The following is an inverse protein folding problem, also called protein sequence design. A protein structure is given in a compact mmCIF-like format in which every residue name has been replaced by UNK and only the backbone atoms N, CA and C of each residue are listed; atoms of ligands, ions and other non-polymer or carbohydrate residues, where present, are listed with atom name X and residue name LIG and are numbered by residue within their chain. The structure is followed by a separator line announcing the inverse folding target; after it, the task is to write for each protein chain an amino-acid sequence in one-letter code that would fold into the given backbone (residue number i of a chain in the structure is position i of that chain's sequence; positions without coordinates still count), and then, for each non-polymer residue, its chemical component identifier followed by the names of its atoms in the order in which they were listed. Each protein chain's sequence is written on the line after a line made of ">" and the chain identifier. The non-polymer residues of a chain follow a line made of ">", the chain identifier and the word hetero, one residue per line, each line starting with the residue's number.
data_IF_443391574901
#
_entry.id   IF_443391574901
#
_cell.length_a   1.000
_cell.length_b   1.000
_cell.length_c   1.000
_cell.angle_alpha   90.00
_cell.angle_beta   90.00
_cell.angle_gamma   90.00
#
_symmetry.space_group_name_H-M   'P 1'
#
loop_
_entity.id
_entity.type
_entity.pdbx_description
1 polymer ?
#
# COMPACT_ATOMS: atom_id res chain seq x y z
N UNK A 1 -5.68 23.33 5.51
CA UNK A 1 -5.30 22.35 5.73
C UNK A 1 -5.38 20.99 4.40
N UNK A 2 -4.55 19.71 5.07
CA UNK A 2 -4.25 18.52 4.45
C UNK A 2 -5.60 18.52 3.51
N UNK A 3 -6.75 18.54 3.30
CA UNK A 3 -7.60 18.13 2.72
C UNK A 3 -7.31 19.23 1.23
N UNK A 4 -7.38 20.45 1.33
CA UNK A 4 -7.70 21.27 0.64
C UNK A 4 -6.20 20.81 -0.87
N UNK A 5 -4.91 20.68 0.54
CA UNK A 5 -3.94 20.82 -0.94
C UNK A 5 -3.88 19.24 -1.75
N UNK A 6 -4.22 18.17 -0.84
CA UNK A 6 -4.97 17.13 -1.50
C UNK A 6 -6.13 16.85 -2.43
N UNK A 7 -7.19 17.65 -2.40
CA UNK A 7 -8.18 17.91 -3.22
C UNK A 7 -7.22 18.63 -4.36
N UNK A 8 -6.82 19.92 -3.84
CA UNK A 8 -6.26 19.98 -5.93
C UNK A 8 -5.45 19.36 -6.44
N UNK A 9 -4.77 18.67 -5.95
CA UNK A 9 -4.09 17.69 -6.71
C UNK A 9 -4.94 16.22 -7.67
N UNK A 10 -6.11 15.76 -6.57
CA UNK A 10 -6.87 14.72 -6.77
C UNK A 10 -7.90 15.39 -8.14
N UNK A 11 -7.95 16.65 -8.09
CA UNK A 11 -8.99 17.49 -8.92
C UNK A 11 -8.40 17.21 -10.36
N UNK A 12 -7.04 17.66 -10.75
CA UNK A 12 -6.56 17.17 -11.84
C UNK A 12 -6.06 15.87 -12.44
N UNK A 13 -6.04 14.59 -11.92
CA UNK A 13 -6.64 13.79 -12.10
C UNK A 13 -7.72 13.00 -12.39
N UNK A 14 -8.92 13.44 -11.56
CA UNK A 14 -10.31 14.01 -11.90
C UNK A 14 -10.80 14.23 -13.43
N UNK A 15 -10.07 15.57 -13.29
CA UNK A 15 -10.22 16.25 -14.69
C UNK A 15 -10.15 15.97 -16.01
N UNK A 16 -8.99 14.99 -15.77
CA UNK A 16 -8.34 14.05 -17.04
C UNK A 16 -9.29 12.67 -16.81
N UNK A 17 -10.26 12.62 -16.45
CA UNK A 17 -10.98 10.90 -16.65
C UNK A 17 -10.11 10.18 -15.91
N UNK A 18 -9.31 9.98 -15.23
CA UNK A 18 -7.95 8.88 -14.52
C UNK A 18 -8.92 8.34 -13.69
N UNK A 19 -9.02 6.70 -13.21
CA UNK A 19 -9.11 6.33 -12.64
C UNK A 19 -7.92 6.12 -11.52
N UNK A 20 -7.77 6.34 -10.12
CA UNK A 20 -7.01 5.96 -9.07
C UNK A 20 -7.71 6.05 -7.78
N UNK A 21 -6.50 5.93 -7.10
CA UNK A 21 -6.10 5.39 -5.78
C UNK A 21 -5.67 6.04 -5.16
N UNK A 22 -5.12 6.19 -3.19
CA UNK A 22 -4.14 7.23 -2.56
C UNK A 22 -4.23 5.82 -1.78
N UNK A 23 -2.96 5.80 -1.61
CA UNK A 23 -1.83 5.23 -0.12
C UNK A 23 -1.47 6.47 0.65
N UNK A 24 -1.53 6.41 1.99
CA UNK A 24 -1.14 7.52 2.51
C UNK A 24 0.17 7.52 2.68
N UNK A 25 1.44 9.19 2.89
CA UNK A 25 2.39 9.24 3.60
C UNK A 25 2.31 9.20 4.89
N UNK A 26 4.06 9.61 5.79
CA UNK A 26 3.99 10.19 7.09
C UNK A 26 3.46 11.64 7.11
N UNK A 27 3.42 12.05 6.64
CA UNK A 27 3.10 13.78 6.52
C UNK A 27 1.65 13.73 6.26
N UNK A 28 1.11 12.90 5.91
CA UNK A 28 -0.69 12.90 5.29
C UNK A 28 -1.79 13.78 6.14
N UNK A 29 -1.34 12.84 7.71
CA UNK A 29 -1.95 13.47 8.58
C UNK A 29 -1.54 14.54 9.84
N UNK A 30 -0.48 15.48 9.47
CA UNK A 30 0.00 16.56 10.33
C UNK A 30 -1.13 17.51 10.47
N UNK A 31 -1.93 17.95 9.33
CA UNK A 31 -2.49 19.28 9.35
C UNK A 31 -3.99 19.09 10.33
N UNK A 32 -3.93 18.52 11.41
CA UNK A 32 -5.32 18.14 12.23
C UNK A 32 -6.09 17.03 11.73
N UNK A 33 -5.67 16.29 10.55
CA UNK A 33 -7.18 15.76 10.11
C UNK A 33 -6.64 14.58 10.26
N UNK A 34 -7.51 13.17 10.31
CA UNK A 34 -6.60 11.58 10.96
C UNK A 34 -6.99 11.22 9.38
N UNK A 35 -6.21 10.31 8.84
CA UNK A 35 -6.98 9.50 7.93
C UNK A 35 -7.95 8.81 7.45
N UNK A 36 -8.71 8.28 8.40
CA UNK A 36 -9.87 7.99 8.28
C UNK A 36 -10.88 9.16 7.28
N UNK A 37 -10.64 10.57 7.93
CA UNK A 37 -11.34 11.87 7.60
C UNK A 37 -10.93 11.78 6.49
N UNK A 38 -9.57 11.96 5.99
CA UNK A 38 -9.08 12.47 4.64
C UNK A 38 -9.67 11.37 3.34
N UNK A 39 -9.38 9.77 4.18
CA UNK A 39 -9.90 8.45 2.94
C UNK A 39 -11.50 9.42 2.77
N UNK A 40 -12.24 9.14 4.07
CA UNK A 40 -14.11 9.61 3.61
C UNK A 40 -14.12 10.88 2.70
N UNK A 41 -13.07 11.85 2.89
CA UNK A 41 -13.20 12.76 1.76
C UNK A 41 -12.51 12.47 0.43
N UNK A 42 -11.32 12.01 -0.17
CA UNK A 42 -10.93 11.27 -0.95
C UNK A 42 -11.95 10.56 -1.79
N UNK A 43 -12.47 9.72 -1.52
CA UNK A 43 -13.30 8.70 -1.91
C UNK A 43 -14.73 9.60 -2.59
N UNK A 44 -15.09 10.79 -2.13
CA UNK A 44 -16.03 11.57 -2.65
C UNK A 44 -15.54 12.23 -4.44
N UNK A 45 -14.01 12.71 -4.52
CA UNK A 45 -13.76 13.00 -6.15
C UNK A 45 -13.64 11.79 -6.68
N UNK A 46 -14.74 12.25 -8.08
CA UNK A 46 -15.06 11.67 -9.25
C UNK A 46 -13.23 10.81 -9.63
N UNK A 47 -14.03 9.74 -10.20
CA UNK A 47 -12.67 8.81 -10.31
C UNK A 47 -11.85 7.92 -9.67
N UNK A 48 -12.57 7.95 -8.06
CA UNK A 48 -11.97 7.50 -7.22
C UNK A 48 -12.34 6.10 -6.96
N UNK A 49 -11.14 4.74 -7.11
CA UNK A 49 -11.95 3.46 -6.68
C UNK A 49 -11.56 2.99 -5.27
N UNK A 50 -11.42 3.47 -4.30
CA UNK A 50 -10.82 3.26 -3.28
C UNK A 50 -12.36 2.72 -2.24
N UNK A 51 -12.41 1.86 -1.95
CA UNK A 51 -13.81 0.92 -1.47
C UNK A 51 -14.22 1.73 -0.50
N UNK A 52 -15.59 1.59 -0.22
CA UNK A 52 -16.28 1.63 1.22
C UNK A 52 -15.30 1.04 2.86
N UNK A 53 -14.46 2.04 3.64
CA UNK A 53 -14.22 1.26 4.22
C UNK A 53 -14.47 0.58 5.57
N UNK A 54 -16.21 1.38 5.49
CA UNK A 54 -17.19 0.73 6.75
C UNK A 54 -17.09 1.22 7.65
N UNK A 55 -16.73 0.36 8.91
CA UNK A 55 -16.43 0.50 10.40
C UNK A 55 -14.90 -0.44 10.56
N UNK A 56 -13.75 -0.79 9.32
CA UNK A 56 -12.45 -0.85 9.34
C UNK A 56 -11.43 0.23 9.97
N UNK A 57 -10.77 0.23 11.08
CA UNK A 57 -9.71 1.22 11.50
C UNK A 57 -8.48 1.24 10.42
N UNK A 58 -8.66 0.65 10.08
CA UNK A 58 -6.98 0.76 8.50
C UNK A 58 -7.67 1.23 7.50
N UNK A 59 -7.15 2.04 6.76
CA UNK A 59 -7.19 2.50 5.27
C UNK A 59 -7.34 1.72 4.49
N UNK A 60 -6.40 0.27 4.50
CA UNK A 60 -6.00 -0.51 3.86
C UNK A 60 -6.82 -1.26 2.95
N UNK A 61 -6.73 -1.52 1.65
CA UNK A 61 -7.40 -1.99 1.00
C UNK A 61 -7.05 -2.84 -0.60
N UNK A 62 -8.09 -3.70 -0.86
CA UNK A 62 -7.48 -4.95 -2.21
C UNK A 62 -8.32 -4.08 -3.40
N UNK A 63 -7.26 -3.97 -4.35
CA UNK A 63 -8.07 -3.86 -6.13
C UNK A 63 -8.16 -4.89 -6.81
N UNK A 64 -8.76 -4.91 -7.89
CA UNK A 64 -8.19 -6.49 -8.71
C UNK A 64 -8.40 -5.88 -10.18
N UNK A 65 -7.37 -6.37 -11.01
CA UNK A 65 -7.24 -6.02 -12.47
C UNK A 65 -7.64 -7.14 -13.38
N UNK A 66 -9.06 -6.50 -13.78
CA UNK A 66 -10.20 -7.70 -14.80
C UNK A 66 -9.45 -8.69 -16.01
N UNK A 67 -8.95 -9.99 -16.00
CA UNK A 67 -9.06 -9.87 -17.06
C UNK A 67 -9.49 -9.50 -18.53
N UNK A 68 -8.70 -9.06 -19.71
CA UNK A 68 -9.04 -8.75 -20.98
C UNK A 68 -9.77 -9.52 -21.63
N UNK A 69 -9.81 -11.20 -21.76
CA UNK A 69 -10.62 -12.67 -22.04
C UNK A 69 -11.85 -12.62 -21.59
N UNK A 70 -11.95 -12.46 -20.05
CA UNK A 70 -12.85 -12.38 -19.41
C UNK A 70 -13.21 -11.23 -18.41
N UNK A 71 -14.06 -10.58 -17.95
CA UNK A 71 -14.33 -9.21 -16.64
C UNK A 71 -15.05 -10.24 -15.68
N UNK A 72 -15.64 -11.44 -15.57
CA UNK A 72 -15.59 -11.99 -14.34
C UNK A 72 -14.32 -12.77 -13.76
N UNK A 73 -13.09 -12.73 -14.40
CA UNK A 73 -11.77 -13.21 -14.22
C UNK A 73 -10.90 -11.98 -13.48
N UNK A 74 -10.31 -12.39 -11.89
CA UNK A 74 -9.07 -11.44 -12.07
C UNK A 74 -7.85 -12.05 -12.22
N UNK A 75 -6.92 -10.79 -13.12
CA UNK A 75 -5.91 -11.54 -13.37
C UNK A 75 -4.51 -10.96 -12.44
N UNK A 76 -4.90 -9.86 -11.75
CA UNK A 76 -3.72 -9.47 -10.76
C UNK A 76 -4.54 -8.79 -9.53
N UNK A 77 -3.89 -8.57 -8.45
CA UNK A 77 -4.05 -8.23 -7.32
C UNK A 77 -3.51 -7.00 -6.71
N UNK A 78 -4.03 -5.61 -6.51
CA UNK A 78 -3.57 -4.78 -5.83
C UNK A 78 -3.67 -4.04 -4.39
N UNK A 79 -2.84 -4.68 -3.37
CA UNK A 79 -2.78 -4.61 -2.07
C UNK A 79 -2.59 -3.31 -1.62
N UNK A 80 -3.09 -2.45 -1.42
CA UNK A 80 -3.00 -0.81 -0.88
C UNK A 80 -2.88 -0.41 0.45
N UNK A 81 -1.99 -0.62 0.96
CA UNK A 81 -1.43 -0.18 2.77
C UNK A 81 -0.88 0.94 2.90
N UNK A 82 -1.74 1.16 4.29
CA UNK A 82 -1.65 2.20 5.15
C UNK A 82 -0.01 1.81 5.94
N UNK A 83 1.21 2.19 5.50
CA UNK A 83 2.50 2.34 6.57
C UNK A 83 2.50 3.28 7.64
N UNK A 84 1.95 4.16 8.32
CA UNK A 84 1.84 4.72 9.53
C UNK A 84 2.36 5.93 9.00
N UNK A 85 2.97 6.69 9.74
CA UNK A 85 4.11 8.14 10.54
C UNK A 85 4.65 7.60 10.76
N UNK A 86 4.98 7.72 11.93
CA UNK A 86 5.88 7.62 12.86
C UNK A 86 5.46 6.56 14.15
N UNK A 87 6.89 5.85 14.43
CA UNK A 87 6.98 4.88 15.61
C UNK A 87 5.87 5.22 17.15
N UNK A 88 4.96 4.25 17.14
CA UNK A 88 4.11 4.32 18.70
C UNK A 88 4.71 4.55 19.61
N UNK A 89 5.92 3.65 19.66
CA UNK A 89 6.63 3.20 20.52
C UNK A 89 7.44 3.78 21.28
N UNK A 90 7.42 4.70 22.40
CA UNK A 90 8.49 5.35 23.01
C UNK A 90 10.26 5.42 22.59
N UNK A 91 10.73 4.05 23.05
CA UNK A 91 11.80 3.62 23.08
C UNK A 91 12.21 3.18 21.29
N UNK A 92 11.45 3.01 20.44
CA UNK A 92 11.86 2.79 19.12
C UNK A 92 11.66 4.38 18.61
N UNK A 93 12.67 4.77 18.08
CA UNK A 93 12.53 5.69 17.13
C UNK A 93 12.57 5.92 15.52
N UNK A 94 12.25 6.98 15.13
CA UNK A 94 11.54 6.38 13.45
C UNK A 94 10.19 6.50 12.76
N UNK A 95 10.04 6.11 12.01
CA UNK A 95 9.00 5.17 11.15
C UNK A 95 8.25 4.40 11.72
N UNK A 96 6.73 4.17 11.61
CA UNK A 96 6.32 3.49 12.19
C UNK A 96 6.15 1.87 10.85
N UNK A 97 5.69 0.79 10.74
CA UNK A 97 6.02 0.06 10.11
C UNK A 97 4.43 -0.75 9.85
N UNK A 98 4.60 -1.54 8.68
CA UNK A 98 3.25 -2.08 8.51
C UNK A 98 2.56 -3.56 10.11
N UNK A 99 2.01 -3.19 10.27
CA UNK A 99 1.67 -3.61 11.68
C UNK A 99 1.41 -5.20 11.07
N UNK A 100 1.29 -6.15 12.85
CA UNK A 100 1.00 -7.79 12.60
C UNK A 100 -0.23 -7.84 11.87
N UNK A 101 -1.36 -7.07 12.55
CA UNK A 101 -2.59 -7.65 12.07
C UNK A 101 -2.79 -7.01 10.46
N UNK A 102 -1.69 -6.23 9.63
CA UNK A 102 -2.07 -5.75 8.12
C UNK A 102 -1.50 -6.67 7.65
N UNK A 103 -0.28 -7.58 8.32
CA UNK A 103 0.32 -8.64 7.59
C UNK A 103 -0.81 -9.72 7.24
N UNK A 104 -1.01 -10.11 8.52
CA UNK A 104 -2.40 -11.35 9.03
C UNK A 104 -3.39 -11.01 7.90
N UNK A 105 -3.88 -9.42 7.36
CA UNK A 105 -4.74 -9.19 7.03
C UNK A 105 -4.14 -9.34 4.97
N UNK A 106 -3.28 -9.33 4.96
CA UNK A 106 -2.57 -9.60 3.57
C UNK A 106 -2.54 -10.75 3.08
N UNK A 107 -2.26 -11.56 4.17
CA UNK A 107 -2.11 -13.55 4.15
C UNK A 107 -3.40 -13.42 3.94
N UNK A 108 -4.45 -13.06 4.58
CA UNK A 108 -5.78 -13.63 4.31
C UNK A 108 -6.42 -13.59 2.76
N UNK A 109 -6.15 -12.03 2.35
CA UNK A 109 -6.26 -11.81 1.47
C UNK A 109 -5.78 -12.30 0.22
N UNK A 110 -4.36 -12.75 0.07
CA UNK A 110 -3.22 -13.61 -0.68
C UNK A 110 -4.23 -15.05 -0.99
N UNK A 111 -4.42 -15.88 0.01
CA UNK A 111 -4.84 -16.87 0.63
C UNK A 111 -6.19 -16.76 -0.33
N UNK A 112 -7.15 -16.19 0.04
CA UNK A 112 -8.59 -15.83 -0.99
C UNK A 112 -8.67 -16.24 -2.25
N UNK A 113 -7.72 -15.19 -2.60
CA UNK A 113 -7.28 -15.14 -4.47
C UNK A 113 -6.91 -16.34 -4.70
N UNK A 114 -5.93 -16.35 -4.38
CA UNK A 114 -5.04 -17.97 -4.30
C UNK A 114 -6.41 -19.40 -4.49
N UNK A 115 -6.95 -18.94 -3.55
CA UNK A 115 -8.28 -20.13 -3.86
C UNK A 115 -8.78 -19.84 -5.21
N UNK A 116 -9.62 -18.48 -4.59
CA UNK A 116 -10.70 -17.97 -6.05
C UNK A 116 -9.57 -18.83 -7.43
N UNK A 117 -8.75 -18.32 -7.87
CA UNK A 117 -7.52 -18.83 -8.71
C UNK A 117 -7.23 -20.67 -8.68
N UNK A 118 -8.14 -21.25 -8.07
CA UNK A 118 -7.75 -23.06 -8.41
C UNK A 118 -6.38 -23.03 -7.32
N UNK A 119 -5.69 -22.61 -6.69
CA UNK A 119 -4.74 -22.84 -5.73
C UNK A 119 -3.38 -22.27 -6.62
N UNK A 120 -3.63 -21.28 -7.13
CA UNK A 120 -2.86 -20.82 -7.90
C UNK A 120 -2.27 -19.34 -7.35
N UNK A 121 -1.39 -18.59 -6.93
CA UNK A 121 -1.35 -17.35 -6.56
C UNK A 121 -1.44 -16.33 -7.79
N UNK A 122 -2.54 -15.46 -7.84
CA UNK A 122 -2.53 -14.14 -8.84
C UNK A 122 -1.25 -13.96 -8.73
N UNK A 123 -0.53 -12.75 -9.99
CA UNK A 123 -0.01 -11.82 -9.57
C UNK A 123 -0.18 -10.70 -9.08
N UNK A 124 0.57 -10.04 -7.94
CA UNK A 124 0.24 -8.88 -7.24
C UNK A 124 1.27 -7.47 -7.15
N UNK A 125 0.74 -6.42 -6.76
CA UNK A 125 1.98 -5.26 -6.85
C UNK A 125 1.20 -4.73 -5.29
N UNK A 126 2.13 -4.30 -4.40
CA UNK A 126 2.10 -4.14 -3.26
C UNK A 126 2.43 -2.55 -2.79
N UNK A 127 1.18 -1.64 -2.70
CA UNK A 127 1.92 -0.28 -2.86
C UNK A 127 1.37 0.42 -1.36
N UNK A 128 2.75 0.84 -0.60
CA UNK A 128 2.89 1.25 0.54
C UNK A 128 4.16 2.50 0.64
N UNK A 129 3.98 3.58 1.73
CA UNK A 129 4.70 4.44 1.84
C UNK A 129 6.13 4.31 2.19
N UNK A 130 5.73 3.80 3.62
CA UNK A 130 7.33 3.81 4.42
C UNK A 130 7.75 2.34 4.22
N UNK A 131 9.24 2.25 2.79
CA UNK A 131 9.64 1.09 2.47
C UNK A 131 10.15 0.12 3.96
N UNK A 132 10.58 -1.09 3.10
CA UNK A 132 10.57 -2.22 4.05
C UNK A 132 12.08 -2.27 4.27
N UNK A 133 12.77 -2.69 5.61
CA UNK A 133 14.01 -2.68 5.87
C UNK A 133 14.99 -3.19 4.71
N UNK A 134 14.54 -4.39 4.03
CA UNK A 134 15.00 -5.28 3.08
C UNK A 134 15.26 -4.53 1.54
N UNK A 135 14.71 -3.12 1.76
CA UNK A 135 15.24 -2.00 0.40
C UNK A 135 16.38 -1.56 0.68
N UNK A 136 16.85 -1.73 1.92
CA UNK A 136 18.63 -0.97 2.22
C UNK A 136 19.39 -2.32 1.84
N UNK A 137 18.86 -3.62 2.23
CA UNK A 137 19.73 -4.69 2.55
C UNK A 137 19.96 -5.02 0.75
N UNK A 138 18.75 -5.18 -0.37
CA UNK A 138 19.00 -4.99 -1.49
C UNK A 138 19.87 -4.28 -2.37
N UNK A 139 19.58 -2.70 -1.88
CA UNK A 139 20.59 -2.10 -1.86
C UNK A 139 21.90 -2.09 -2.27
N UNK A 140 22.35 -2.63 -1.09
CA UNK A 140 24.10 -2.78 -0.79
C UNK A 140 24.01 -4.34 -1.28
N UNK A 141 23.43 -4.99 -1.86
CA UNK A 141 23.98 -6.25 -2.35
C UNK A 141 24.93 -6.46 -3.27
N UNK A 142 26.30 -6.90 -3.66
CA UNK A 142 27.07 -6.32 -4.51
C UNK A 142 26.60 -7.15 -5.79
N UNK A 143 25.60 -8.21 -5.56
CA UNK A 143 25.39 -9.16 -6.57
C UNK A 143 23.85 -8.42 -7.55
N UNK A 144 23.54 -7.69 -6.84
CA UNK A 144 22.18 -6.74 -7.18
C UNK A 144 22.48 -5.74 -7.93
N UNK A 145 21.56 -5.81 -9.10
CA UNK A 145 21.58 -5.31 -10.62
C UNK A 145 21.01 -3.27 -10.13
N UNK A 146 21.06 -2.79 -9.80
CA UNK A 146 20.68 -1.58 -9.57
C UNK A 146 20.92 -0.86 -11.01
N UNK A 147 19.87 -0.25 -11.73
CA UNK A 147 19.53 0.24 -12.51
C UNK A 147 18.55 1.81 -12.59
N UNK A 148 19.04 2.74 -12.49
CA UNK A 148 18.60 4.12 -12.38
C UNK A 148 19.82 4.90 -11.15
N UNK A 149 19.20 5.92 -10.32
CA UNK A 149 19.63 6.72 -9.84
C UNK A 149 19.20 6.53 -8.08
N UNK A 150 19.37 6.26 -7.24
CA UNK A 150 19.48 5.74 -5.92
C UNK A 150 19.93 7.45 -5.02
N UNK A 151 18.52 8.40 -4.76
CA UNK A 151 19.19 9.57 -4.34
C UNK A 151 19.72 9.90 -2.94
N UNK A 152 18.97 8.89 -2.01
CA UNK A 152 18.74 8.24 -0.52
C UNK A 152 19.01 6.79 -0.11
N UNK A 153 18.91 6.70 1.18
CA UNK A 153 19.19 5.22 1.83
C UNK A 153 17.20 5.19 2.28
N UNK A 154 16.55 4.09 1.85
CA UNK A 154 15.13 4.28 2.13
C UNK A 154 14.95 3.93 3.79
N UNK A 155 14.09 5.19 3.81
CA UNK A 155 13.54 5.40 4.99
C UNK A 155 12.97 4.87 5.92
N UNK A 156 13.32 3.61 6.14
CA UNK A 156 12.48 2.29 6.50
C UNK A 156 12.71 2.32 8.07
N UNK A 157 11.48 1.74 8.51
CA UNK A 157 11.35 1.56 10.35
C UNK A 157 12.46 0.63 10.96
N UNK A 158 12.35 1.08 11.88
CA UNK A 158 13.73 0.22 12.86
C UNK A 158 12.96 -1.37 13.23
N UNK A 159 11.94 -1.04 13.16
CA UNK A 159 11.45 -2.74 13.79
C UNK A 159 10.95 -2.93 12.18
N UNK A 160 11.58 -4.46 12.07
CA UNK A 160 10.91 -5.43 10.74
C UNK A 160 9.51 -6.29 11.41
N UNK A 161 8.64 -6.41 11.12
CA UNK A 161 7.55 -6.99 11.45
C UNK A 161 7.18 -8.44 10.36
N UNK A 162 8.23 -9.03 8.76
CA UNK A 162 8.01 -10.09 8.53
C UNK A 162 7.67 -9.78 7.11
N UNK A 163 6.88 -8.25 6.79
CA UNK A 163 6.12 -8.17 5.77
C UNK A 163 6.22 -8.95 4.41
N UNK A 164 8.41 -8.70 4.34
CA UNK A 164 8.87 -9.34 3.28
C UNK A 164 8.37 -10.74 3.32
N UNK A 165 9.01 -11.49 4.38
CA UNK A 165 8.75 -12.95 4.62
C UNK A 165 7.23 -13.59 3.66
N UNK A 166 6.40 -12.55 4.25
CA UNK A 166 4.95 -12.94 4.34
C UNK A 166 4.78 -13.08 2.73
N UNK A 167 5.33 -11.81 2.20
CA UNK A 167 5.22 -11.70 0.30
C UNK A 167 5.77 -12.71 -0.48
N UNK A 168 7.00 -13.33 0.36
CA UNK A 168 8.03 -14.37 0.00
C UNK A 168 7.00 -15.80 0.09
N UNK A 169 6.45 -15.95 1.09
CA UNK A 169 5.73 -17.14 1.54
C UNK A 169 4.64 -17.25 0.77
N UNK A 170 3.91 -16.35 0.65
CA UNK A 170 2.59 -16.26 -0.29
C UNK A 170 2.93 -16.37 -1.86
N UNK A 171 3.61 -16.20 -2.27
CA UNK A 171 4.33 -15.93 -3.95
C UNK A 171 3.68 -15.36 -4.77
N UNK A 172 2.62 -14.52 -4.36
CA UNK A 172 1.85 -13.59 -5.70
C UNK A 172 2.42 -11.81 -5.60
N UNK A 173 3.28 -11.46 -4.64
CA UNK A 173 3.64 -10.13 -5.09
C UNK A 173 5.21 -9.93 -5.24
N UNK A 174 5.12 -9.62 -6.60
CA UNK A 174 6.02 -9.40 -7.97
C UNK A 174 6.67 -7.65 -7.72
N UNK A 175 6.18 -7.05 -7.10
CA UNK A 175 6.62 -5.57 -6.68
C UNK A 175 5.79 -4.74 -5.82
#
# INVERSE_FOLDING_TARGET
>A
PADKGMLQVLEQVSKRKLPFVVTFGNHDNEQGMTREQLYDIIRQVPGNLMPDRGSALSPDYVLTVKAFSDAKKDAAVLYCMDSHSYSPLKDVKGYAWLTFDQINWYRQQSAAYTAQNGGQPLPALAFFHIPLPEYNEAASDENAILRGTRMEEACAPKLNTGMFAAMKESGDVMG
#
